data_IF_394982453010
#
_entry.id   IF_394982453010
#
_cell.length_a   1.000
_cell.length_b   1.000
_cell.length_c   1.000
_cell.angle_alpha   90.00
_cell.angle_beta   90.00
_cell.angle_gamma   90.00
#
_symmetry.space_group_name_H-M   'P 1'
#
loop_
_entity.id
_entity.type
_entity.pdbx_description
1 polymer ?
#
# COMPACT_ATOMS: atom_id res chain seq x y z
N UNK A 1 -22.58 -17.03 1.45
CA UNK A 1 -21.29 -17.08 0.62
C UNK A 1 -20.21 -16.77 2.16
N UNK A 2 -19.43 -17.63 2.31
CA UNK A 2 -18.56 -17.46 3.38
C UNK A 2 -17.21 -16.72 2.54
N UNK A 3 -16.90 -15.42 3.31
CA UNK A 3 -15.75 -14.35 2.32
C UNK A 3 -14.59 -14.84 2.61
N UNK A 4 -13.91 -14.90 1.77
CA UNK A 4 -12.43 -15.54 1.70
C UNK A 4 -11.53 -15.22 3.13
N UNK A 5 -11.91 -14.08 3.11
CA UNK A 5 -11.15 -13.48 4.27
C UNK A 5 -11.44 -13.85 4.96
N UNK A 6 -13.06 -14.20 5.98
CA UNK A 6 -13.69 -14.75 6.65
C UNK A 6 -13.00 -16.29 6.99
N UNK A 7 -12.77 -16.87 6.17
CA UNK A 7 -12.81 -18.61 5.89
C UNK A 7 -10.85 -18.46 6.36
N UNK A 8 -9.78 -17.56 5.68
CA UNK A 8 -8.81 -17.71 6.20
C UNK A 8 -8.61 -16.88 7.85
N UNK A 9 -9.18 -15.94 8.11
CA UNK A 9 -8.96 -15.55 9.55
C UNK A 9 -9.72 -16.77 10.73
N UNK A 10 -10.47 -16.99 10.03
CA UNK A 10 -11.18 -17.86 11.18
C UNK A 10 -10.32 -19.06 11.10
N UNK A 11 -9.48 -19.78 10.38
CA UNK A 11 -8.38 -20.53 10.04
C UNK A 11 -7.14 -20.17 11.35
N UNK A 12 -7.06 -18.93 11.45
CA UNK A 12 -5.98 -18.63 12.10
C UNK A 12 -6.03 -18.61 13.70
N UNK A 13 -5.74 -19.49 14.61
CA UNK A 13 -5.72 -20.13 15.35
C UNK A 13 -4.70 -19.13 16.66
N UNK A 14 -4.70 -18.17 17.15
CA UNK A 14 -3.77 -17.48 18.05
C UNK A 14 -4.57 -18.18 19.89
N UNK A 15 -3.76 -18.73 20.31
CA UNK A 15 -3.94 -19.28 22.02
C UNK A 15 -5.18 -19.84 21.71
N UNK A 16 -5.94 -20.59 20.62
CA UNK A 16 -6.91 -21.72 20.80
C UNK A 16 -8.27 -21.09 20.58
N UNK A 17 -8.03 -19.56 20.25
CA UNK A 17 -9.14 -18.40 19.48
C UNK A 17 -8.51 -17.96 18.02
N UNK A 18 -10.04 -18.05 16.95
CA UNK A 18 -10.24 -17.58 15.78
C UNK A 18 -9.99 -16.25 16.19
N UNK A 19 -9.04 -15.50 15.14
CA UNK A 19 -9.04 -14.35 14.82
C UNK A 19 -10.37 -13.74 14.18
N UNK A 20 -10.81 -13.10 13.88
CA UNK A 20 -12.25 -12.35 13.31
C UNK A 20 -11.75 -11.17 12.71
N UNK A 21 -12.19 -11.14 11.32
CA UNK A 21 -11.63 -9.87 10.59
C UNK A 21 -13.30 -9.38 10.46
N UNK A 22 -13.15 -7.77 10.78
CA UNK A 22 -14.59 -6.92 10.91
C UNK A 22 -14.71 -6.43 9.75
N UNK A 23 -13.74 -6.23 8.88
CA UNK A 23 -13.08 -5.74 7.70
C UNK A 23 -14.30 -5.92 6.26
N UNK A 24 -15.50 -5.06 5.74
CA UNK A 24 -16.67 -5.20 5.03
C UNK A 24 -15.97 -5.35 3.58
N UNK A 25 -16.11 -6.03 3.00
CA UNK A 25 -15.68 -6.07 1.30
C UNK A 25 -16.50 -4.79 0.67
N UNK A 26 -17.89 -4.48 1.00
CA UNK A 26 -18.34 -3.54 -0.08
C UNK A 26 -17.53 -1.87 0.71
N UNK A 27 -17.03 -2.25 2.08
CA UNK A 27 -16.30 -0.87 2.65
C UNK A 27 -15.01 -0.91 1.64
N UNK A 28 -13.92 -1.98 1.19
CA UNK A 28 -13.07 -2.32 0.25
C UNK A 28 -13.96 -1.37 -1.14
N UNK A 29 -14.65 -1.99 -1.04
CA UNK A 29 -15.07 -1.35 -2.82
C UNK A 29 -15.26 0.02 -2.84
N UNK A 30 -15.72 0.14 -2.27
CA UNK A 30 -15.88 1.73 -1.94
C UNK A 30 -14.36 2.99 -1.99
N UNK A 31 -13.30 2.03 -1.19
CA UNK A 31 -12.09 2.71 -1.27
C UNK A 31 -11.56 2.60 -2.51
N UNK A 32 -11.37 1.04 -3.16
CA UNK A 32 -10.96 1.29 -4.27
C UNK A 32 -11.77 1.87 -5.61
N UNK A 33 -12.98 2.19 -5.67
CA UNK A 33 -13.54 2.82 -6.16
C UNK A 33 -13.45 4.10 -6.51
N UNK A 34 -13.37 4.77 -5.12
CA UNK A 34 -13.52 6.64 -4.82
C UNK A 34 -11.50 7.64 -5.00
N UNK A 35 -11.07 6.14 -4.30
CA UNK A 35 -10.02 6.44 -4.10
C UNK A 35 -8.46 5.55 -5.20
N UNK A 36 -8.76 4.80 -5.97
CA UNK A 36 -8.04 4.24 -6.74
C UNK A 36 -8.69 4.36 -8.18
N UNK A 37 -9.70 3.81 -8.56
CA UNK A 37 -10.22 3.20 -9.89
C UNK A 37 -11.03 5.36 -10.43
N UNK A 38 -11.64 5.97 -9.60
CA UNK A 38 -11.70 6.72 -10.26
C UNK A 38 -10.97 8.27 -10.25
N UNK A 39 -9.98 8.44 -9.33
CA UNK A 39 -8.88 9.22 -9.73
C UNK A 39 -7.89 8.35 -11.02
N UNK A 40 -7.74 7.44 -10.92
CA UNK A 40 -7.31 6.67 -12.32
C UNK A 40 -7.68 6.78 -13.68
N UNK A 41 -9.21 6.78 -13.46
CA UNK A 41 -9.83 6.98 -14.72
C UNK A 41 -9.99 8.50 -15.09
N UNK A 42 -9.94 9.76 -14.23
CA UNK A 42 -9.73 11.01 -14.85
C UNK A 42 -8.62 11.02 -15.45
N UNK A 43 -7.64 11.01 -15.02
CA UNK A 43 -6.32 11.16 -15.37
C UNK A 43 -5.62 10.34 -16.81
N UNK A 44 -6.57 9.19 -17.18
CA UNK A 44 -6.36 8.50 -17.75
C UNK A 44 -7.18 8.67 -19.58
N UNK A 45 -8.25 8.71 -19.05
CA UNK A 45 -9.20 9.84 -19.98
C UNK A 45 -8.25 11.06 -20.30
N UNK A 46 -7.57 12.01 -19.38
CA UNK A 46 -6.83 13.30 -19.46
C UNK A 46 -6.41 13.00 -20.54
N UNK A 47 -5.42 11.96 -20.36
CA UNK A 47 -3.86 11.45 -20.94
C UNK A 47 -4.25 11.58 -22.42
N UNK A 48 -5.62 10.25 -22.44
CA UNK A 48 -5.99 10.25 -24.06
C UNK A 48 -6.54 10.74 -24.68
N UNK A 49 -7.21 11.81 -24.19
CA UNK A 49 -7.89 12.90 -25.10
C UNK A 49 -6.86 13.56 -25.14
N UNK A 50 -6.06 14.22 -24.70
CA UNK A 50 -4.62 15.42 -25.17
C UNK A 50 -3.54 14.23 -25.73
N UNK A 51 -3.37 13.41 -25.72
CA UNK A 51 -2.86 12.59 -26.36
C UNK A 51 -3.53 12.33 -28.09
N UNK A 52 -4.30 12.57 -28.34
CA UNK A 52 -4.91 12.04 -29.44
C UNK A 52 -5.03 13.14 -30.07
N UNK A 53 -5.36 13.94 -29.34
CA UNK A 53 -5.19 15.94 -29.90
C UNK A 53 -3.76 15.70 -30.69
N UNK A 54 -3.12 15.74 -29.78
CA UNK A 54 -1.51 16.32 -30.29
C UNK A 54 -1.03 15.15 -31.04
N UNK A 55 -1.65 14.10 -31.62
CA UNK A 55 -1.15 13.22 -32.07
C UNK A 55 -1.34 13.91 -33.76
N UNK A 56 -2.27 14.45 -34.11
CA UNK A 56 -3.24 14.77 -35.21
C UNK A 56 -1.50 15.28 -35.77
N UNK A 57 -0.92 16.45 -35.58
CA UNK A 57 0.19 17.39 -35.72
C UNK A 57 1.12 17.35 -35.18
N UNK A 58 1.34 15.86 -35.11
CA UNK A 58 2.87 15.77 -34.38
C UNK A 58 4.18 15.60 -35.26
N UNK A 59 5.06 16.59 -34.13
CA UNK A 59 6.44 16.27 -34.64
C UNK A 59 7.05 15.99 -33.82
N UNK A 60 8.54 15.50 -33.53
CA UNK A 60 9.33 15.50 -32.74
C UNK A 60 9.42 16.46 -30.95
N UNK A 61 9.36 17.55 -31.44
CA UNK A 61 9.00 18.40 -29.98
C UNK A 61 7.83 18.14 -29.28
N UNK A 62 6.81 17.70 -30.34
CA UNK A 62 5.18 17.50 -29.91
C UNK A 62 5.37 15.76 -29.15
N UNK A 63 6.69 15.29 -29.48
CA UNK A 63 6.60 13.58 -29.00
C UNK A 63 7.63 13.59 -27.57
N UNK A 64 8.53 15.00 -27.66
CA UNK A 64 9.31 15.28 -25.76
C UNK A 64 8.04 15.43 -25.11
N UNK A 65 7.24 16.56 -25.48
CA UNK A 65 6.27 17.05 -24.41
C UNK A 65 5.30 16.00 -24.13
N UNK A 66 4.85 15.01 -25.11
CA UNK A 66 4.06 14.25 -24.28
C UNK A 66 4.71 13.37 -23.08
N UNK A 67 6.13 13.01 -23.56
CA UNK A 67 7.00 12.08 -22.43
C UNK A 67 7.05 12.84 -21.18
N UNK A 68 6.91 14.18 -21.56
CA UNK A 68 7.20 14.90 -20.22
C UNK A 68 5.79 14.98 -19.52
N UNK A 69 4.92 14.85 -19.74
CA UNK A 69 2.82 15.08 -20.06
C UNK A 69 3.31 13.61 -19.19
N UNK A 70 3.53 12.76 -19.60
CA UNK A 70 2.99 11.25 -19.14
C UNK A 70 3.94 11.56 -17.74
N UNK A 71 5.59 11.40 -17.47
CA UNK A 71 6.31 11.73 -16.20
C UNK A 71 5.11 12.22 -14.92
N UNK A 72 5.06 13.79 -16.17
CA UNK A 72 4.05 14.10 -14.75
C UNK A 72 2.78 13.95 -14.35
N UNK A 73 2.00 13.08 -15.43
CA UNK A 73 1.12 12.34 -14.85
C UNK A 73 1.42 11.49 -13.79
N UNK A 74 2.59 10.47 -14.08
CA UNK A 74 2.68 9.40 -13.05
C UNK A 74 3.54 9.67 -11.65
N UNK A 75 3.92 10.83 -11.36
CA UNK A 75 4.53 11.56 -10.40
C UNK A 75 3.10 12.23 -9.73
N UNK A 76 1.96 12.93 -10.08
CA UNK A 76 0.94 12.96 -9.75
C UNK A 76 -0.45 12.19 -9.33
N UNK A 77 0.00 10.92 -10.19
CA UNK A 77 -0.61 9.38 -9.66
C UNK A 77 -0.21 9.17 -8.20
N UNK A 78 1.10 8.82 -8.16
CA UNK A 78 1.92 8.64 -6.90
C UNK A 78 1.30 9.19 -5.66
N UNK A 79 1.00 10.94 -5.79
CA UNK A 79 0.76 11.59 -4.82
C UNK A 79 -1.17 11.25 -4.07
N UNK A 80 -1.64 11.28 -5.30
CA UNK A 80 -3.32 10.69 -5.36
C UNK A 80 -3.60 9.77 -5.19
N UNK A 81 -2.64 8.77 -4.80
CA UNK A 81 -2.48 7.62 -3.63
C UNK A 81 -2.52 7.31 -2.94
N UNK A 82 -2.04 8.56 -2.03
CA UNK A 82 -1.65 8.42 -0.52
C UNK A 82 -2.60 8.13 0.27
N UNK A 83 -3.75 8.94 0.18
CA UNK A 83 -5.12 8.46 0.84
C UNK A 83 -5.12 6.81 0.65
N UNK A 84 -5.21 6.39 -0.37
CA UNK A 84 -5.63 4.60 -1.38
C UNK A 84 -4.68 4.10 0.14
N UNK A 85 -3.83 4.11 -0.05
CA UNK A 85 -2.84 3.33 0.76
C UNK A 85 -3.48 3.59 1.90
N UNK A 86 -3.18 4.66 2.66
CA UNK A 86 -3.88 4.91 4.49
C UNK A 86 -5.04 4.17 4.44
N UNK A 87 -6.10 4.07 3.77
CA UNK A 87 -7.38 4.09 3.88
C UNK A 87 -7.20 2.00 3.98
N UNK A 88 -6.56 1.63 3.01
CA UNK A 88 -6.45 0.34 2.93
C UNK A 88 -5.70 -0.58 3.68
N UNK A 89 -4.84 0.22 4.22
CA UNK A 89 -3.99 -0.09 5.58
C UNK A 89 -5.11 -0.44 6.78
N UNK A 90 -5.56 0.82 7.09
CA UNK A 90 -6.76 1.23 7.81
C UNK A 90 -7.91 -0.45 7.73
N UNK A 91 -8.22 -0.32 6.97
CA UNK A 91 -9.22 -1.67 6.42
C UNK A 91 -8.57 -3.32 6.20
N UNK A 92 -7.48 -3.30 6.30
CA UNK A 92 -7.05 -4.57 6.51
C UNK A 92 -6.38 -5.04 7.67
N UNK A 93 -6.32 -4.21 8.96
CA UNK A 93 -5.77 -4.08 10.42
C UNK A 93 -6.91 -4.28 11.31
N UNK A 94 -8.40 -3.86 10.23
CA UNK A 94 -9.89 -3.65 11.30
C UNK A 94 -10.14 -5.31 11.56
N UNK A 95 -9.44 -5.71 12.45
CA UNK A 95 -9.69 -7.19 13.48
C UNK A 95 -10.41 -7.25 14.81
N UNK A 96 -10.29 -8.31 14.99
CA UNK A 96 -11.15 -8.69 16.67
C UNK A 96 -10.76 -9.98 16.87
N UNK A 97 -10.09 -9.98 18.17
CA UNK A 97 -9.35 -11.17 18.83
C UNK A 97 -10.19 -10.70 20.44
N UNK A 98 -10.47 -12.21 20.99
CA UNK A 98 -11.37 -12.39 22.08
C UNK A 98 -12.27 -11.47 22.58
N UNK A 99 -12.86 -10.79 21.60
CA UNK A 99 -14.05 -9.41 21.60
C UNK A 99 -13.65 -8.32 22.12
N UNK A 100 -12.26 -8.41 21.04
CA UNK A 100 -10.95 -7.16 21.91
C UNK A 100 -10.66 -6.46 20.34
N UNK A 101 -11.17 -5.53 19.75
CA UNK A 101 -10.93 -4.67 18.66
C UNK A 101 -9.08 -4.32 18.39
N UNK A 102 -8.96 -4.36 17.24
CA UNK A 102 -7.80 -4.75 16.83
C UNK A 102 -7.80 -3.64 15.81
N UNK A 103 -7.43 -2.53 15.88
CA UNK A 103 -7.26 -0.76 15.02
C UNK A 103 -6.27 -0.41 15.00
N UNK A 104 -5.86 -0.07 13.87
CA UNK A 104 -4.43 1.53 13.68
C UNK A 104 -5.07 2.41 14.97
N UNK A 105 -4.63 3.16 15.47
CA UNK A 105 -4.71 4.03 16.48
C UNK A 105 -3.67 5.57 15.82
N UNK A 106 -4.25 6.33 15.42
CA UNK A 106 -2.81 6.74 14.46
C UNK A 106 -3.88 8.72 14.32
N UNK A 107 -2.94 9.02 14.36
CA UNK A 107 -3.53 10.88 13.59
C UNK A 107 -3.60 10.50 12.38
N UNK A 108 -4.62 10.86 12.12
CA UNK A 108 -4.60 10.38 10.55
C UNK A 108 -3.82 11.55 9.46
N UNK A 109 -4.05 12.35 9.87
CA UNK A 109 -2.78 13.73 9.30
C UNK A 109 -1.39 13.10 9.72
N UNK A 110 -1.20 12.95 10.59
CA UNK A 110 0.73 12.43 10.63
C UNK A 110 0.77 11.17 10.04
N UNK A 111 -0.61 10.27 9.56
CA UNK A 111 -0.10 9.07 9.05
C UNK A 111 -0.16 9.30 7.61
N UNK A 112 -0.83 10.43 6.69
CA UNK A 112 -1.14 11.09 5.86
C UNK A 112 0.81 11.49 5.63
N UNK A 113 1.36 12.20 6.20
CA UNK A 113 2.14 13.28 5.77
C UNK A 113 3.27 11.64 5.99
N UNK A 114 3.32 10.99 6.79
CA UNK A 114 5.04 10.03 6.51
C UNK A 114 4.48 9.05 5.74
N UNK A 115 3.52 8.76 4.65
CA UNK A 115 3.11 8.11 3.34
C UNK A 115 3.57 9.09 2.70
N UNK A 116 3.48 10.28 2.82
CA UNK A 116 3.43 11.57 1.60
C UNK A 116 5.26 11.27 1.64
N UNK A 117 5.90 11.55 2.32
CA UNK A 117 7.28 11.59 2.70
C UNK A 117 7.79 10.63 2.52
N UNK A 118 7.89 9.25 2.60
CA UNK A 118 8.41 8.31 2.07
C UNK A 118 8.08 8.01 0.26
N UNK A 119 6.94 8.26 0.09
CA UNK A 119 6.42 8.74 -1.11
C UNK A 119 7.41 9.60 -1.98
N UNK A 120 7.64 10.29 -1.49
CA UNK A 120 8.46 11.58 -2.11
C UNK A 120 9.86 11.32 -2.29
N UNK A 121 10.44 10.61 -1.41
CA UNK A 121 11.75 9.97 -1.17
C UNK A 121 12.07 8.91 -2.02
N UNK A 122 10.90 8.04 -2.38
CA UNK A 122 11.29 7.06 -3.32
C UNK A 122 11.41 7.59 -5.04
N UNK A 123 9.99 8.85 -5.10
CA UNK A 123 10.37 9.42 -6.35
C UNK A 123 11.55 9.96 -6.82
N UNK A 124 11.98 10.56 -5.50
CA UNK A 124 13.38 11.65 -5.80
C UNK A 124 14.67 10.52 -5.61
N UNK A 125 14.58 9.21 -5.81
CA UNK A 125 15.65 8.23 -5.51
C UNK A 125 14.84 7.37 -7.03
N UNK A 126 14.03 7.92 -7.97
CA UNK A 126 13.75 6.91 -8.83
C UNK A 126 13.22 5.47 -8.65
N UNK A 127 12.81 5.41 -7.43
CA UNK A 127 12.38 3.87 -7.11
C UNK A 127 13.36 3.16 -6.20
N UNK A 128 14.53 3.67 -6.19
CA UNK A 128 15.81 2.65 -5.42
C UNK A 128 15.74 2.15 -3.99
N UNK A 129 15.09 3.69 -3.44
CA UNK A 129 14.67 3.71 -1.97
C UNK A 129 13.39 3.12 -1.49
N UNK A 130 12.65 2.24 -2.68
CA UNK A 130 11.10 1.67 -2.04
C UNK A 130 11.57 1.11 -1.04
N UNK A 131 12.56 -0.21 -1.08
CA UNK A 131 12.39 -1.04 0.02
C UNK A 131 12.80 -0.47 1.22
N UNK A 132 13.23 0.30 1.32
CA UNK A 132 13.16 1.33 2.63
C UNK A 132 12.33 1.81 3.00
N UNK A 133 11.44 2.38 2.14
CA UNK A 133 10.39 3.14 2.78
C UNK A 133 9.03 2.40 2.83
N UNK A 134 9.26 1.25 2.56
CA UNK A 134 8.00 0.29 2.60
C UNK A 134 8.05 -0.54 4.14
N UNK A 135 9.52 -0.82 4.52
CA UNK A 135 10.05 -0.98 5.64
C UNK A 135 9.87 -0.13 6.91
N UNK A 136 9.91 1.37 6.61
CA UNK A 136 9.50 2.35 7.35
C UNK A 136 8.44 2.55 7.64
N UNK A 137 7.49 2.47 6.68
CA UNK A 137 5.96 1.82 6.80
C UNK A 137 5.59 1.58 7.50
N UNK A 138 6.39 -0.04 7.28
CA UNK A 138 5.33 -1.20 8.35
C UNK A 138 5.85 -1.44 9.55
N UNK A 139 7.18 -0.46 9.85
CA UNK A 139 7.88 -0.54 10.85
C UNK A 139 6.72 0.59 11.94
N UNK A 140 6.27 1.43 11.58
CA UNK A 140 5.44 2.82 11.92
C UNK A 140 4.01 2.39 11.80
N UNK A 141 3.48 1.80 10.90
CA UNK A 141 2.05 1.39 11.11
C UNK A 141 1.82 0.24 12.29
N UNK A 142 2.52 -0.72 12.04
CA UNK A 142 2.55 -1.68 13.04
C UNK A 142 3.09 -1.34 14.59
N UNK A 143 3.49 -0.58 14.95
CA UNK A 143 3.46 0.24 16.42
C UNK A 143 2.59 1.17 16.53
N UNK A 144 1.52 1.40 16.04
CA UNK A 144 0.47 1.66 15.72
C UNK A 144 -1.10 0.99 15.94
N UNK A 145 -0.43 -0.21 15.67
CA UNK A 145 -1.71 -1.02 16.14
C UNK A 145 -2.00 -1.47 17.33
N UNK A 146 -2.77 -1.57 17.93
CA UNK A 146 -3.38 -1.82 18.95
C UNK A 146 -4.45 -2.21 19.51
N UNK A 147 -4.40 -3.04 20.31
CA UNK A 147 -5.63 -3.64 21.36
C UNK A 147 -6.41 -3.16 22.37
N UNK A 148 -7.24 -2.48 21.91
CA UNK A 148 -8.90 -2.11 22.47
C UNK A 148 -9.23 -3.14 24.14
N UNK A 149 -8.50 -2.80 25.27
CA UNK A 149 -8.97 -3.61 26.93
C UNK A 149 -9.57 -2.27 27.81
N UNK A 150 -10.90 -2.06 27.77
CA UNK A 150 -12.04 -1.99 28.35
C UNK A 150 -11.47 -0.37 28.66
N UNK A 151 -10.07 0.22 29.44
CA UNK A 151 -9.79 1.24 29.72
C UNK A 151 -8.37 1.92 29.09
N UNK A 152 -8.03 0.82 28.67
CA UNK A 152 -6.09 0.94 27.81
C UNK A 152 -5.94 0.61 26.48
N UNK A 153 -5.36 1.30 25.91
CA UNK A 153 -4.76 0.82 24.20
C UNK A 153 -3.54 0.17 24.35
N UNK A 154 -3.06 -0.91 24.67
CA UNK A 154 -2.24 -2.00 24.65
C UNK A 154 -2.12 -2.20 22.99
N UNK A 155 -0.23 -1.11 22.24
CA UNK A 155 0.48 -1.65 21.50
C UNK A 155 0.71 -2.74 20.91
N UNK A 156 0.97 -3.06 20.13
CA UNK A 156 1.73 -3.98 19.15
C UNK A 156 2.80 -3.87 19.05
N UNK A 157 4.33 -4.24 20.10
CA UNK A 157 5.46 -4.45 19.93
C UNK A 157 5.70 -5.69 19.04
N UNK A 158 6.33 -5.71 17.53
CA UNK A 158 7.18 -6.33 17.25
C UNK A 158 8.41 -6.54 17.64
N UNK A 159 8.92 -7.42 18.19
CA UNK A 159 10.02 -7.21 18.86
C UNK A 159 10.95 -8.40 17.87
N UNK A 160 11.68 -7.08 16.59
CA UNK A 160 13.20 -7.43 16.41
C UNK A 160 13.33 -7.17 14.87
N UNK A 161 12.30 -6.16 14.23
CA UNK A 161 11.85 -5.81 12.98
C UNK A 161 13.18 -4.77 13.01
N UNK A 162 14.48 -4.59 12.29
CA UNK A 162 15.40 -3.85 12.00
C UNK A 162 14.72 -2.95 10.81
N UNK A 163 15.46 -1.97 10.33
CA UNK A 163 15.29 -0.81 8.98
C UNK A 163 16.40 -2.12 7.93
N UNK A 164 17.46 -2.51 8.34
CA UNK A 164 18.75 -3.10 7.24
C UNK A 164 18.06 -4.33 7.18
N UNK A 165 17.48 -5.49 8.25
CA UNK A 165 17.00 -6.58 7.52
C UNK A 165 16.13 -6.19 6.79
N UNK A 166 15.09 -5.48 6.65
CA UNK A 166 13.76 -5.48 6.23
C UNK A 166 14.53 -5.14 4.98
N UNK A 167 15.18 -3.76 4.54
CA UNK A 167 15.74 -3.42 3.17
C UNK A 167 16.18 -4.20 2.60
N UNK A 168 17.34 -5.17 3.19
CA UNK A 168 18.10 -6.64 2.49
C UNK A 168 16.94 -7.51 2.02
N UNK A 169 16.10 -7.47 2.75
CA UNK A 169 15.07 -8.66 2.46
C UNK A 169 14.36 -8.22 1.34
N UNK A 170 13.09 -7.47 1.25
CA UNK A 170 12.68 -6.47 0.25
C UNK A 170 13.85 -6.71 -1.39
N UNK A 171 14.72 -5.83 -0.84
CA UNK A 171 15.47 -5.59 -2.64
C UNK A 171 16.08 -7.05 -2.86
N UNK A 172 16.40 -7.98 -2.10
CA UNK A 172 16.72 -9.46 -2.43
C UNK A 172 15.66 -10.28 -3.27
N UNK A 173 14.13 -10.06 -3.00
CA UNK A 173 13.14 -10.46 -3.18
C UNK A 173 13.20 -9.29 -4.98
N UNK A 174 12.95 -8.64 -4.77
CA UNK A 174 12.80 -7.78 -5.83
C UNK A 174 13.76 -8.02 -6.79
N UNK A 175 15.18 -7.67 -6.38
CA UNK A 175 16.31 -8.26 -7.26
C UNK A 175 16.15 -9.59 -8.23
N UNK A 176 15.35 -10.61 -6.99
CA UNK A 176 15.26 -11.90 -7.88
C UNK A 176 14.07 -11.93 -8.54
N UNK A 177 13.24 -11.36 -8.35
CA UNK A 177 11.95 -10.67 -9.53
C UNK A 177 12.22 -10.17 -10.79
N UNK A 178 13.14 -9.28 -10.85
CA UNK A 178 13.92 -8.60 -12.06
C UNK A 178 14.84 -9.50 -12.84
N UNK A 179 15.42 -10.37 -11.70
CA UNK A 179 16.54 -11.21 -12.81
C UNK A 179 15.43 -12.48 -13.32
N UNK A 180 14.57 -12.50 -13.28
CA UNK A 180 13.67 -13.75 -13.64
C UNK A 180 12.54 -13.15 -14.23
N UNK A 181 12.71 -12.32 -15.14
CA UNK A 181 11.81 -11.46 -15.40
C UNK A 181 10.10 -11.23 -15.00
N UNK A 182 10.16 -11.30 -14.10
CA UNK A 182 8.68 -11.13 -13.00
C UNK A 182 8.63 -12.48 -12.79
N UNK A 183 9.21 -13.48 -13.29
CA UNK A 183 8.71 -15.12 -12.81
C UNK A 183 8.87 -15.26 -11.48
N UNK A 184 9.29 -14.48 -10.91
CA UNK A 184 9.70 -15.11 -9.05
C UNK A 184 8.88 -14.16 -8.22
N UNK A 185 8.09 -13.33 -9.37
CA UNK A 185 7.10 -11.77 -8.15
C UNK A 185 6.39 -12.61 -7.64
N UNK A 186 4.95 -13.75 -7.91
CA UNK A 186 4.70 -14.31 -6.70
C UNK A 186 4.97 -14.76 -5.79
N UNK A 187 5.83 -15.74 -5.81
CA UNK A 187 6.92 -16.44 -4.66
C UNK A 187 7.83 -14.96 -3.63
N UNK A 188 8.44 -14.05 -4.63
CA UNK A 188 8.53 -13.17 -3.48
C UNK A 188 7.83 -12.46 -2.93
N UNK A 189 6.32 -12.52 -3.35
CA UNK A 189 5.33 -11.15 -2.62
C UNK A 189 4.96 -12.76 -1.09
N UNK A 190 4.60 -13.45 -1.38
CA UNK A 190 4.05 -14.30 -0.35
C UNK A 190 5.37 -14.67 0.60
N UNK A 191 6.77 -14.32 0.48
CA UNK A 191 7.73 -14.25 1.11
C UNK A 191 7.67 -13.19 2.26
N UNK A 192 7.43 -11.97 1.29
CA UNK A 192 7.84 -10.62 1.99
C UNK A 192 6.44 -10.61 2.51
N UNK A 193 5.40 -11.06 2.40
CA UNK A 193 4.05 -11.41 3.37
C UNK A 193 4.37 -12.22 4.49
N UNK A 194 5.06 -12.85 4.61
CA UNK A 194 5.71 -13.20 6.08
C UNK A 194 7.02 -12.98 7.03
N UNK A 195 7.42 -11.90 6.58
CA UNK A 195 8.37 -11.13 6.97
C UNK A 195 8.22 -10.36 8.11
#
# INVERSE_FOLDING_TARGET
MENIANYIFSNITYLGQSLRFNGKGGALLKIFLLYYLLPMGIFQYYYYTTFFVTMIDADIETFWSMYLQMIGMILILNVIMIPFYYKVLKWIVNLEYKGREIKLYDDSWTSLGIIAREVVITIASLGIYFPAAVTRLYIYFVSHIGISDRERINYVRFDSVSLSSGFKYIWGQLLLSIISWGIYYPFAVCKIIKW
#
